data_IF_551323564991
#
_entry.id   IF_551323564991
#
_cell.length_a   1.000
_cell.length_b   1.000
_cell.length_c   1.000
_cell.angle_alpha   90.00
_cell.angle_beta   90.00
_cell.angle_gamma   90.00
#
_symmetry.space_group_name_H-M   'P 1'
#
loop_
_entity.id
_entity.type
_entity.pdbx_description
1 polymer ?
#
# COMPACT_ATOMS: atom_id res chain seq x y z
N UNK A 1 7.58 -17.18 -8.41
CA UNK A 1 5.99 -17.12 -7.43
C UNK A 1 5.06 -16.31 -8.31
N UNK A 2 3.92 -16.32 -8.29
CA UNK A 2 2.92 -15.47 -8.32
C UNK A 2 1.67 -15.09 -7.48
N UNK A 3 1.71 -14.15 -7.50
CA UNK A 3 0.75 -13.22 -6.67
C UNK A 3 -0.71 -13.36 -7.13
N UNK A 4 -1.54 -13.98 -6.28
CA UNK A 4 -2.54 -14.29 -6.54
C UNK A 4 -3.44 -13.52 -5.39
N UNK A 5 -4.83 -13.48 -5.95
CA UNK A 5 -5.72 -12.33 -4.95
C UNK A 5 -7.00 -13.14 -5.61
N UNK A 6 -7.76 -13.59 -3.86
CA UNK A 6 -8.80 -14.52 -4.33
C UNK A 6 -9.93 -13.03 -4.66
N UNK A 7 -10.41 -13.23 -5.46
CA UNK A 7 -11.82 -11.96 -6.06
C UNK A 7 -12.64 -11.83 -4.90
N UNK A 8 -13.45 -12.18 -4.32
CA UNK A 8 -14.54 -12.50 -3.38
C UNK A 8 -14.16 -11.94 -1.86
N UNK A 9 -12.97 -12.49 -1.77
CA UNK A 9 -12.50 -12.19 -0.51
C UNK A 9 -11.50 -10.59 -0.24
N UNK A 10 -11.26 -10.11 -1.62
CA UNK A 10 -10.69 -9.02 -1.82
C UNK A 10 -11.71 -7.95 -1.70
N UNK A 11 -13.09 -8.43 -2.45
CA UNK A 11 -14.27 -7.52 -2.54
C UNK A 11 -14.65 -7.42 -0.91
N UNK A 12 -14.97 -8.33 0.08
CA UNK A 12 -15.01 -8.32 1.46
C UNK A 12 -14.59 -7.82 2.01
N UNK A 13 -13.36 -7.65 1.90
CA UNK A 13 -12.53 -6.82 2.51
C UNK A 13 -12.31 -5.47 2.19
N UNK A 14 -12.62 -4.94 1.14
CA UNK A 14 -12.91 -3.57 0.91
C UNK A 14 -14.35 -2.99 1.36
N UNK A 15 -15.40 -3.90 1.40
CA UNK A 15 -16.16 -3.20 1.96
C UNK A 15 -16.21 -3.02 3.70
N UNK A 16 -15.50 -3.99 4.10
CA UNK A 16 -15.16 -3.86 5.35
C UNK A 16 -14.32 -2.98 5.92
N UNK A 17 -13.64 -2.68 5.05
CA UNK A 17 -12.36 -1.61 5.21
C UNK A 17 -13.55 -0.42 5.37
N UNK A 18 -14.08 0.16 4.05
CA UNK A 18 -14.69 1.55 4.05
C UNK A 18 -15.79 1.94 5.22
N UNK A 19 -16.41 0.46 5.41
CA UNK A 19 -17.25 1.24 6.88
C UNK A 19 -16.34 1.36 7.89
N UNK A 20 -15.44 0.55 8.09
CA UNK A 20 -13.84 0.85 9.59
C UNK A 20 -13.55 2.54 8.68
N UNK A 21 -12.98 2.56 7.95
CA UNK A 21 -12.52 4.23 7.23
C UNK A 21 -12.88 5.45 7.00
N UNK A 22 -14.38 5.20 7.15
CA UNK A 22 -15.11 6.06 6.91
C UNK A 22 -15.21 7.45 8.01
N UNK A 23 -15.02 7.29 8.75
CA UNK A 23 -14.14 9.04 9.87
C UNK A 23 -12.65 9.35 9.90
N UNK A 24 -12.30 8.52 8.18
CA UNK A 24 -10.84 8.98 7.97
C UNK A 24 -10.87 9.02 6.38
N UNK A 25 -11.56 8.81 5.65
CA UNK A 25 -11.42 9.38 4.43
C UNK A 25 -12.46 10.03 3.70
N UNK A 26 -11.90 10.53 2.93
CA UNK A 26 -12.92 12.20 2.07
C UNK A 26 -13.79 11.55 1.12
N UNK A 27 -13.25 10.15 0.56
CA UNK A 27 -14.45 9.79 -0.40
C UNK A 27 -14.46 7.96 -0.04
N UNK A 28 -14.66 7.28 0.95
CA UNK A 28 -14.65 6.29 1.84
C UNK A 28 -15.79 5.56 0.89
N UNK A 29 -16.64 6.14 -0.07
CA UNK A 29 -17.99 5.24 -0.61
C UNK A 29 -16.69 4.79 -2.24
N UNK A 30 -15.78 5.52 -2.66
CA UNK A 30 -15.13 5.03 -3.51
C UNK A 30 -14.51 3.81 -3.05
N UNK A 31 -14.51 3.10 -2.00
CA UNK A 31 -14.09 1.70 -1.37
C UNK A 31 -15.06 0.71 -2.05
N UNK A 32 -16.11 1.05 -1.76
CA UNK A 32 -17.38 -0.24 -2.70
C UNK A 32 -17.28 0.18 -3.78
N UNK A 33 -17.41 1.09 -4.68
CA UNK A 33 -17.35 1.30 -6.09
C UNK A 33 -16.08 0.39 -6.66
N UNK A 34 -15.09 0.60 -6.31
CA UNK A 34 -13.66 -0.29 -6.19
C UNK A 34 -13.96 -1.97 -5.93
N UNK A 35 -14.89 -2.42 -5.51
CA UNK A 35 -15.09 -3.36 -5.20
C UNK A 35 -16.43 -4.06 -6.49
N UNK A 36 -17.38 -3.11 -6.48
CA UNK A 36 -17.98 -3.21 -7.55
C UNK A 36 -17.28 -3.50 -8.93
N UNK A 37 -16.53 -2.52 -8.98
CA UNK A 37 -15.63 -2.68 -10.45
C UNK A 37 -14.98 -3.74 -10.63
N UNK A 38 -14.26 -4.57 -9.37
CA UNK A 38 -13.59 -5.45 -9.39
C UNK A 38 -14.66 -7.24 -9.71
N UNK A 39 -15.82 -6.90 -9.00
CA UNK A 39 -16.34 -7.35 -9.18
C UNK A 39 -16.88 -8.06 -11.04
N UNK A 40 -16.94 -6.52 -11.67
CA UNK A 40 -17.48 -6.67 -12.74
C UNK A 40 -16.67 -6.79 -13.61
N UNK A 41 -15.30 -6.69 -13.34
CA UNK A 41 -13.88 -6.65 -13.80
C UNK A 41 -13.80 -8.54 -14.22
N UNK A 42 -14.15 -9.03 -13.27
CA UNK A 42 -13.77 -10.29 -12.77
C UNK A 42 -14.94 -11.03 -13.82
N UNK A 43 -16.38 -10.78 -13.89
CA UNK A 43 -17.38 -10.99 -14.79
C UNK A 43 -17.16 -11.07 -16.07
N UNK A 44 -16.94 -9.89 -16.87
CA UNK A 44 -16.41 -9.75 -17.87
C UNK A 44 -14.85 -10.74 -18.24
N UNK A 45 -14.10 -10.74 -17.51
CA UNK A 45 -12.91 -11.57 -17.83
C UNK A 45 -13.39 -13.23 -17.90
N UNK A 46 -14.12 -13.63 -17.45
CA UNK A 46 -14.99 -15.13 -17.61
C UNK A 46 -15.49 -15.20 -18.88
N UNK A 47 -16.57 -14.45 -18.96
CA UNK A 47 -16.61 -14.39 -20.56
C UNK A 47 -15.86 -14.10 -22.27
N UNK A 48 -14.69 -13.47 -21.43
CA UNK A 48 -13.82 -13.04 -22.79
C UNK A 48 -12.67 -13.77 -22.47
N UNK A 49 -11.31 -13.06 -22.81
CA UNK A 49 -10.06 -13.90 -22.93
C UNK A 49 -8.97 -14.06 -21.36
N UNK A 50 -9.62 -13.88 -20.36
CA UNK A 50 -9.87 -14.32 -18.75
C UNK A 50 -8.66 -13.01 -18.50
N UNK A 51 -8.13 -12.05 -19.02
CA UNK A 51 -7.66 -10.69 -18.76
C UNK A 51 -8.55 -9.88 -17.79
N UNK A 52 -7.78 -9.65 -16.94
CA UNK A 52 -8.39 -8.67 -15.82
C UNK A 52 -7.32 -7.69 -15.33
N UNK A 53 -7.46 -6.48 -15.59
CA UNK A 53 -7.36 -5.15 -14.88
C UNK A 53 -8.14 -4.43 -14.07
N UNK A 54 -7.39 -3.87 -12.84
CA UNK A 54 -8.37 -3.18 -11.43
C UNK A 54 -7.34 -1.99 -11.37
N UNK A 55 -8.40 -0.89 -11.60
CA UNK A 55 -7.33 0.46 -11.10
C UNK A 55 -8.21 1.75 -10.24
N UNK A 56 -7.71 2.03 -9.60
CA UNK A 56 -8.23 3.72 -9.35
C UNK A 56 -8.70 4.57 -10.15
N UNK A 57 -7.77 4.51 -11.45
CA UNK A 57 -7.54 5.70 -12.49
C UNK A 57 -8.73 5.78 -12.91
N UNK A 58 -9.97 4.70 -13.27
CA UNK A 58 -11.07 4.78 -13.64
C UNK A 58 -12.37 5.63 -12.85
N UNK A 59 -12.57 7.37 -12.97
CA UNK A 59 -13.67 8.43 -12.87
C UNK A 59 -13.39 8.58 -11.97
N UNK A 60 -12.91 8.46 -10.24
CA UNK A 60 -13.13 9.13 -9.33
C UNK A 60 -11.29 9.99 -8.81
N UNK A 61 -10.83 9.25 -9.66
CA UNK A 61 -9.23 9.19 -9.03
C UNK A 61 -8.88 8.82 -7.80
N UNK A 62 -7.67 8.89 -7.13
CA UNK A 62 -7.04 8.19 -5.77
C UNK A 62 -8.06 7.98 -4.42
N UNK A 63 -8.34 7.09 -3.46
CA UNK A 63 -8.75 7.34 -2.31
C UNK A 63 -7.56 7.98 -1.27
N UNK A 64 -8.63 8.81 -0.55
CA UNK A 64 -7.68 9.97 0.11
C UNK A 64 -8.23 9.92 1.56
N UNK A 65 -7.39 10.31 2.27
CA UNK A 65 -7.47 10.18 3.94
C UNK A 65 -8.08 11.98 3.87
N UNK A 66 -9.22 12.28 4.87
CA UNK A 66 -9.20 13.75 5.13
C UNK A 66 -7.81 13.79 5.68
N UNK A 67 -7.90 15.54 5.35
CA UNK A 67 -6.24 16.18 6.00
C UNK A 67 -6.01 16.10 7.50
N UNK A 68 -5.22 16.10 8.02
CA UNK A 68 -5.35 16.39 9.68
C UNK A 68 -3.78 16.65 9.86
N UNK A 69 -3.93 17.53 11.32
CA UNK A 69 -2.76 17.80 11.93
C UNK A 69 -2.21 16.81 13.40
N UNK A 70 -2.88 16.02 13.04
CA UNK A 70 -2.64 15.22 14.21
C UNK A 70 -1.64 14.01 13.92
N UNK A 71 -1.75 13.88 12.38
CA UNK A 71 -0.88 12.57 11.90
C UNK A 71 0.63 13.05 12.07
N UNK A 72 1.46 11.73 11.88
CA UNK A 72 2.64 12.09 11.99
C UNK A 72 2.89 12.79 14.10
N UNK A 73 2.44 12.94 14.80
CA UNK A 73 2.44 13.84 15.89
C UNK A 73 3.21 14.79 16.32
N UNK A 74 2.74 16.02 14.98
CA UNK A 74 3.92 17.27 14.65
C UNK A 74 3.25 17.81 16.32
N UNK A 75 3.94 18.50 16.40
CA UNK A 75 3.78 19.93 17.65
C UNK A 75 2.69 20.62 17.39
N UNK A 76 1.61 21.09 18.03
CA UNK A 76 0.35 21.99 17.53
C UNK A 76 1.16 23.15 16.81
N UNK A 77 1.02 23.14 15.54
CA UNK A 77 1.22 24.38 14.22
C UNK A 77 1.73 22.79 13.41
N UNK A 78 1.73 21.80 12.95
CA UNK A 78 2.33 21.36 12.18
C UNK A 78 0.99 21.36 10.63
N UNK A 79 1.45 21.38 9.68
CA UNK A 79 0.27 21.57 8.12
C UNK A 79 -0.20 20.32 8.07
N UNK A 80 -1.78 20.87 7.95
CA UNK A 80 -2.51 19.23 8.18
C UNK A 80 -1.87 18.21 6.42
N UNK A 81 -2.00 16.93 6.74
CA UNK A 81 -1.29 15.89 5.61
C UNK A 81 -2.36 15.06 5.25
N UNK A 82 -2.21 15.03 3.68
CA UNK A 82 -2.92 14.30 3.32
C UNK A 82 -2.42 12.66 2.51
N UNK A 83 -3.23 12.00 2.57
CA UNK A 83 -2.66 10.28 2.04
C UNK A 83 -3.72 9.89 0.73
N UNK A 84 -2.94 10.13 -0.14
CA UNK A 84 -3.73 9.89 -1.44
C UNK A 84 -3.10 8.40 -2.05
N UNK A 85 -3.85 7.13 -2.02
CA UNK A 85 -3.60 6.09 -2.37
C UNK A 85 -4.54 5.65 -3.74
N UNK A 86 -2.97 5.20 -4.57
CA UNK A 86 -3.69 4.97 -6.18
C UNK A 86 -3.69 3.96 -6.39
N UNK A 87 -4.34 2.83 -7.03
CA UNK A 87 -3.59 1.06 -7.51
C UNK A 87 -3.78 1.06 -9.49
N UNK A 88 -3.42 0.15 -9.58
CA UNK A 88 -3.53 -0.24 -11.13
C UNK A 88 -2.86 -1.67 -11.40
N UNK A 89 -3.75 -2.67 -11.31
CA UNK A 89 -3.51 -4.05 -11.21
C UNK A 89 -3.87 -4.39 -12.64
N UNK A 90 -2.52 -5.20 -13.39
CA UNK A 90 -2.91 -6.48 -14.52
C UNK A 90 -2.16 -7.36 -14.24
N UNK A 91 -3.70 -8.70 -14.91
CA UNK A 91 -2.96 -10.14 -14.78
C UNK A 91 -4.09 -10.96 -15.62
N UNK A 92 -4.76 -11.93 -15.10
CA UNK A 92 -5.75 -13.02 -15.63
C UNK A 92 -6.32 -13.62 -14.53
N UNK A 93 -7.58 -14.02 -14.77
CA UNK A 93 -7.83 -15.23 -14.05
C UNK A 93 -7.60 -16.76 -13.94
N UNK A 94 -7.32 -17.23 -13.30
CA UNK A 94 -6.51 -18.45 -12.92
C UNK A 94 -7.56 -19.61 -13.84
N UNK A 95 -6.90 -20.44 -14.99
CA UNK A 95 -7.93 -20.99 -15.75
C UNK A 95 -8.32 -21.84 -14.81
N UNK A 96 -7.82 -22.69 -13.93
CA UNK A 96 -8.20 -23.40 -13.15
C UNK A 96 -9.36 -22.80 -12.01
N UNK A 97 -9.70 -21.77 -12.20
CA UNK A 97 -10.65 -20.85 -11.02
C UNK A 97 -11.16 -19.50 -11.23
N UNK A 98 -12.27 -19.47 -11.30
CA UNK A 98 -13.18 -17.98 -11.40
C UNK A 98 -13.06 -17.36 -10.76
N UNK A 99 -12.19 -17.22 -9.31
CA UNK A 99 -12.48 -16.65 -8.23
C UNK A 99 -10.71 -16.17 -8.21
N UNK A 100 -9.91 -16.50 -8.88
CA UNK A 100 -8.52 -16.05 -8.37
C UNK A 100 -8.16 -15.31 -9.57
N UNK A 101 -7.65 -14.04 -9.42
CA UNK A 101 -6.92 -12.89 -9.89
C UNK A 101 -5.14 -13.10 -9.96
N UNK A 102 -5.21 -13.41 -10.71
CA UNK A 102 -3.08 -14.25 -11.09
C UNK A 102 -2.85 -12.82 -11.37
N UNK A 103 -1.89 -11.81 -10.77
CA UNK A 103 -1.30 -10.61 -11.09
C UNK A 103 0.01 -10.44 -11.46
N UNK A 104 0.29 -10.13 -12.97
CA UNK A 104 1.27 -10.22 -13.33
C UNK A 104 2.30 -8.83 -13.84
N UNK A 105 1.80 -7.77 -13.29
CA UNK A 105 1.85 -6.43 -13.71
C UNK A 105 1.01 -5.03 -12.30
N UNK A 106 1.50 -4.61 -12.24
CA UNK A 106 0.79 -3.36 -11.71
C UNK A 106 1.78 -3.01 -9.96
N UNK A 107 0.89 -2.29 -9.34
CA UNK A 107 1.00 -1.54 -7.81
C UNK A 107 0.38 -0.64 -7.16
N UNK A 108 0.94 -0.10 -6.04
CA UNK A 108 -0.18 0.63 -5.05
C UNK A 108 0.95 1.61 -4.94
N UNK A 109 0.17 2.76 -5.37
CA UNK A 109 1.59 3.97 -5.06
C UNK A 109 0.41 5.04 -3.98
N UNK A 110 1.21 5.56 -3.32
CA UNK A 110 0.88 6.07 -1.79
C UNK A 110 1.37 7.86 -2.27
N UNK A 111 0.79 8.52 -2.23
CA UNK A 111 1.53 9.86 -1.86
C UNK A 111 0.68 10.85 -0.71
N UNK A 112 1.85 11.15 -0.15
CA UNK A 112 1.64 12.05 1.12
C UNK A 112 1.83 13.21 0.77
N UNK A 113 0.83 14.50 1.29
CA UNK A 113 1.01 16.04 0.61
C UNK A 113 0.75 16.36 2.02
N UNK A 114 1.39 17.51 1.86
CA UNK A 114 1.13 18.48 2.92
C UNK A 114 0.26 19.82 2.69
N UNK A 115 -0.78 20.17 3.28
CA UNK A 115 -1.23 20.88 2.42
C UNK A 115 -1.65 22.19 3.07
N UNK A 116 -0.34 22.89 2.31
CA UNK A 116 0.13 24.34 2.03
C UNK A 116 0.57 24.61 1.12
N UNK A 117 0.51 26.28 0.78
CA UNK A 117 1.76 26.63 -0.86
C UNK A 117 3.14 26.20 -0.47
N UNK A 118 3.37 25.64 -1.29
CA UNK A 118 4.90 24.91 -1.49
C UNK A 118 5.14 24.04 -0.47
N UNK A 119 4.11 23.03 0.20
CA UNK A 119 4.31 21.97 0.70
C UNK A 119 5.11 20.83 -0.23
N UNK A 120 5.97 19.95 0.41
CA UNK A 120 6.15 18.78 -0.22
C UNK A 120 5.12 17.34 -0.63
N UNK A 121 6.15 16.60 -1.24
CA UNK A 121 5.44 15.75 -1.86
C UNK A 121 6.47 14.56 -1.00
N UNK A 122 5.72 13.20 -0.54
CA UNK A 122 6.45 11.91 -0.98
C UNK A 122 5.48 10.94 -1.20
N UNK A 123 6.07 10.22 -2.12
CA UNK A 123 5.81 8.90 -3.06
C UNK A 123 6.40 7.61 -2.35
N UNK A 124 5.41 6.74 -2.44
CA UNK A 124 6.16 5.05 -1.75
C UNK A 124 4.99 4.29 -3.21
N UNK A 125 6.08 3.84 -4.10
CA UNK A 125 5.79 2.91 -4.99
C UNK A 125 5.44 1.18 -4.44
N UNK A 126 4.62 0.54 -4.33
CA UNK A 126 4.71 -1.00 -3.96
C UNK A 126 4.07 -1.64 -5.67
N UNK A 127 5.00 -2.04 -6.11
CA UNK A 127 5.29 -2.51 -7.30
C UNK A 127 5.32 -3.93 -7.56
N UNK A 128 4.61 -4.15 -9.07
CA UNK A 128 4.61 -5.98 -8.76
C UNK A 128 5.20 -5.99 -10.43
N UNK A 129 6.30 -6.62 -10.47
CA UNK A 129 7.38 -6.89 -11.90
C UNK A 129 7.55 -8.32 -11.77
N UNK A 130 7.89 -8.69 -13.20
CA UNK A 130 7.67 -10.28 -13.48
C UNK A 130 9.48 -9.32 -13.55
N UNK A 131 9.95 -10.43 -12.57
CA UNK A 131 11.42 -10.21 -11.62
C UNK A 131 12.37 -10.41 -12.60
N UNK A 132 13.35 -10.08 -12.71
CA UNK A 132 14.53 -10.07 -13.94
C UNK A 132 15.47 -10.24 -12.90
N UNK A 133 16.88 -10.32 -13.02
CA UNK A 133 18.15 -10.39 -12.57
C UNK A 133 18.57 -9.63 -12.32
N UNK A 134 18.53 -9.59 -10.69
CA UNK A 134 18.97 -8.71 -9.67
C UNK A 134 17.74 -7.75 -9.43
N UNK A 135 16.23 -7.72 -10.00
CA UNK A 135 15.25 -6.69 -9.70
C UNK A 135 13.92 -7.93 -8.97
N UNK A 136 14.05 -7.79 -7.46
CA UNK A 136 12.60 -8.52 -6.68
C UNK A 136 11.67 -8.26 -7.14
N UNK A 137 10.64 -9.58 -7.42
CA UNK A 137 9.21 -9.26 -8.31
C UNK A 137 8.52 -8.22 -7.53
N UNK A 138 8.56 -8.07 -6.04
CA UNK A 138 7.51 -7.18 -5.16
C UNK A 138 8.82 -6.55 -4.51
N UNK A 139 8.40 -5.13 -4.82
CA UNK A 139 9.07 -4.42 -4.01
C UNK A 139 8.61 -2.79 -3.71
N UNK A 140 9.32 -2.16 -2.94
CA UNK A 140 8.65 -0.68 -2.25
C UNK A 140 10.40 0.01 -2.82
N UNK A 141 9.31 1.36 -3.46
CA UNK A 141 10.58 2.02 -3.95
C UNK A 141 9.74 3.40 -3.30
N UNK A 142 10.88 4.15 -2.78
CA UNK A 142 10.92 5.31 -2.46
C UNK A 142 11.20 7.00 -2.86
N UNK A 143 10.24 7.87 -3.23
CA UNK A 143 10.57 8.64 -4.37
C UNK A 143 10.01 9.98 -3.77
N UNK A 144 10.61 10.77 -3.38
CA UNK A 144 10.91 12.25 -3.07
C UNK A 144 11.74 13.37 -2.85
N UNK A 145 11.61 14.56 -2.74
CA UNK A 145 12.70 16.00 -2.99
C UNK A 145 13.97 15.65 -2.39
N UNK A 146 14.19 14.74 -1.63
CA UNK A 146 15.77 14.45 -0.90
C UNK A 146 16.07 13.20 -1.57
N UNK A 147 15.45 12.32 -1.67
CA UNK A 147 16.52 11.14 -1.61
C UNK A 147 15.32 10.24 -2.71
N UNK A 148 15.61 9.58 -3.95
CA UNK A 148 15.17 8.07 -4.32
C UNK A 148 15.90 7.02 -3.38
N UNK A 149 15.12 5.91 -3.06
CA UNK A 149 15.74 5.03 -2.29
C UNK A 149 15.62 3.89 -3.44
N UNK A 150 16.31 2.59 -3.08
CA UNK A 150 16.66 1.66 -4.11
C UNK A 150 15.51 1.04 -3.80
N UNK A 151 15.18 -0.16 -4.64
CA UNK A 151 13.94 -0.69 -4.96
C UNK A 151 13.98 -2.30 -3.73
N UNK A 152 13.55 -2.21 -2.31
CA UNK A 152 13.52 -2.64 -1.38
C UNK A 152 12.72 -4.47 -1.40
N UNK A 153 12.47 -5.77 -0.92
CA UNK A 153 12.01 -6.39 -1.08
C UNK A 153 10.80 -6.28 -0.49
N UNK A 154 9.70 -5.52 -0.52
CA UNK A 154 8.17 -5.56 -0.21
C UNK A 154 7.38 -7.42 -0.24
N UNK A 155 6.75 -7.26 1.00
CA UNK A 155 5.88 -8.53 1.11
C UNK A 155 4.40 -7.46 0.90
N UNK A 156 4.16 -6.83 0.96
CA UNK A 156 3.09 -5.62 0.58
C UNK A 156 2.37 -5.71 -1.02
N UNK A 157 1.75 -6.47 -1.39
CA UNK A 157 1.18 -6.82 -3.01
C UNK A 157 -0.56 -6.40 -2.71
N UNK A 158 -0.90 -6.64 -1.99
CA UNK A 158 -2.32 -6.26 -1.90
C UNK A 158 -3.10 -4.78 -1.17
N UNK A 159 -3.38 -4.11 -2.28
CA UNK A 159 -3.74 -2.62 -2.12
C UNK A 159 -4.81 -2.26 -0.44
N UNK A 160 -4.79 -2.91 0.03
CA UNK A 160 -5.10 -2.84 1.11
C UNK A 160 -4.75 -2.71 2.49
N UNK A 161 -3.54 -3.68 2.53
CA UNK A 161 -2.54 -4.09 3.25
C UNK A 161 -1.41 -2.57 2.95
N UNK A 162 -1.53 -2.15 1.55
CA UNK A 162 -0.75 -0.54 1.28
C UNK A 162 -1.38 0.33 2.06
N UNK A 163 -2.83 0.41 2.08
CA UNK A 163 -3.49 1.64 2.31
C UNK A 163 -3.72 1.58 3.90
N UNK A 164 -3.51 0.01 4.83
CA UNK A 164 -3.32 -0.13 6.49
C UNK A 164 -2.09 0.39 6.81
N UNK A 165 -0.81 -0.05 5.99
CA UNK A 165 0.40 0.42 6.39
C UNK A 165 0.35 1.76 6.51
N UNK A 166 -0.47 2.21 5.00
CA UNK A 166 -0.53 3.99 5.34
C UNK A 166 -0.83 4.44 5.94
N UNK A 167 -2.15 4.13 6.30
CA UNK A 167 -2.61 4.74 7.97
C UNK A 167 -1.62 4.25 8.99
N UNK A 168 -0.96 3.69 8.97
CA UNK A 168 -0.60 3.24 10.60
C UNK A 168 0.58 3.84 10.17
N UNK A 169 1.08 4.37 9.12
CA UNK A 169 2.57 5.32 9.17
C UNK A 169 2.42 6.82 9.14
N UNK A 170 1.11 7.14 8.95
CA UNK A 170 0.19 8.16 9.16
C UNK A 170 0.66 8.61 11.00
N UNK A 171 0.16 7.51 11.54
CA UNK A 171 -0.05 7.50 12.94
C UNK A 171 0.85 6.68 13.81
N UNK A 172 2.02 7.02 13.57
CA UNK A 172 3.48 6.92 14.33
C UNK A 172 3.26 6.04 15.44
N UNK A 173 2.15 7.18 16.44
CA UNK A 173 2.86 7.41 18.07
C UNK A 173 1.75 5.77 18.32
N UNK A 174 0.35 5.82 17.96
CA UNK A 174 -0.60 5.13 18.90
C UNK A 174 -0.32 3.87 18.43
N UNK A 175 0.17 3.40 16.65
CA UNK A 175 0.94 2.43 16.43
C UNK A 175 2.03 1.30 17.34
N UNK A 176 2.35 2.68 17.13
CA UNK A 176 4.44 1.82 17.94
C UNK A 176 3.92 1.34 19.38
N UNK A 177 2.95 2.32 19.78
CA UNK A 177 2.54 1.74 21.38
C UNK A 177 1.66 0.91 21.53
N UNK A 178 1.20 0.74 20.64
CA UNK A 178 -0.17 -0.62 20.97
C UNK A 178 0.53 -1.69 20.15
N UNK A 179 1.79 -2.03 19.68
CA UNK A 179 2.36 -2.89 19.20
C UNK A 179 2.46 -4.32 20.48
N UNK A 180 2.02 -3.97 22.00
CA UNK A 180 2.63 -4.84 22.79
C UNK A 180 1.14 -4.78 23.87
N UNK A 181 0.35 -4.46 23.64
CA UNK A 181 -0.98 -4.55 24.33
C UNK A 181 -1.95 -5.40 24.34
N UNK A 182 -2.58 -5.92 25.69
CA UNK A 182 -3.55 -7.42 25.26
C UNK A 182 -4.66 -6.24 24.73
N UNK A 183 -5.05 -5.07 25.16
CA UNK A 183 -5.85 -4.22 24.28
C UNK A 183 -6.00 -3.95 22.48
N UNK A 184 -4.90 -4.17 22.26
CA UNK A 184 -4.81 -4.06 20.61
C UNK A 184 -4.37 -5.51 20.22
N UNK A 185 -4.63 -6.41 20.59
CA UNK A 185 -4.86 -7.89 20.18
C UNK A 185 -6.63 -7.61 20.71
N UNK A 186 -7.08 -7.53 21.57
CA UNK A 186 -8.83 -7.49 21.75
C UNK A 186 -9.54 -6.70 20.61
N UNK A 187 -8.41 -5.67 19.82
CA UNK A 187 -9.11 -4.68 19.20
C UNK A 187 -9.20 -5.51 17.59
N UNK A 188 -7.44 -6.28 17.40
CA UNK A 188 -7.64 -6.82 15.92
C UNK A 188 -8.56 -8.23 16.15
N UNK A 189 -8.86 -8.89 17.26
CA UNK A 189 -10.01 -9.81 17.17
C UNK A 189 -11.31 -9.69 16.58
N UNK A 190 -11.51 -8.59 16.39
CA UNK A 190 -12.92 -7.77 15.81
C UNK A 190 -12.85 -7.59 14.19
N UNK A 191 -11.92 -8.06 14.01
CA UNK A 191 -11.74 -7.85 12.47
C UNK A 191 -11.55 -9.39 11.81
N UNK A 192 -12.23 -9.15 10.02
CA UNK A 192 -12.23 -9.98 9.74
C UNK A 192 -11.03 -11.05 9.82
N UNK A 193 -11.29 -12.15 9.54
CA UNK A 193 -9.72 -13.53 9.75
C UNK A 193 -8.94 -13.31 8.73
N UNK A 194 -9.34 -13.09 7.56
CA UNK A 194 -8.26 -12.60 6.24
C UNK A 194 -7.44 -11.35 6.76
N UNK A 195 -8.44 -10.20 6.62
CA UNK A 195 -7.53 -8.68 7.47
C UNK A 195 -6.96 -8.91 8.61
N UNK A 196 -6.98 -9.51 9.20
CA UNK A 196 -6.43 -9.94 11.02
C UNK A 196 -5.07 -9.97 10.56
N UNK A 197 -5.02 -11.50 9.87
CA UNK A 197 -3.92 -12.29 9.46
C UNK A 197 -2.87 -11.29 8.81
N UNK A 198 -3.30 -10.62 7.71
CA UNK A 198 -2.48 -9.80 7.02
C UNK A 198 -2.24 -8.45 7.89
N UNK A 199 -2.77 -7.83 8.84
CA UNK A 199 -2.12 -7.09 9.50
C UNK A 199 -1.51 -7.73 10.80
N UNK A 200 -1.61 -8.81 11.06
CA UNK A 200 -0.28 -9.06 11.66
C UNK A 200 0.86 -9.97 11.02
N UNK A 201 0.91 -9.88 9.74
CA UNK A 201 1.66 -10.13 9.00
C UNK A 201 2.77 -9.26 8.77
N UNK A 202 2.30 -7.86 8.55
CA UNK A 202 2.56 -6.63 8.40
C UNK A 202 3.19 -5.89 9.50
N UNK A 203 1.96 -6.12 11.28
CA UNK A 203 3.27 -5.89 12.03
C UNK A 203 4.91 -6.93 12.09
N UNK A 204 4.25 -7.76 12.12
CA UNK A 204 5.78 -8.92 12.11
C UNK A 204 7.21 -8.24 11.21
N UNK A 205 6.44 -8.29 9.63
CA UNK A 205 7.68 -7.72 8.74
C UNK A 205 8.26 -6.35 9.29
N UNK A 206 7.53 -5.22 9.70
CA UNK A 206 7.70 -4.19 10.15
C UNK A 206 8.73 -4.58 11.63
N UNK A 207 8.05 -5.24 12.46
CA UNK A 207 9.47 -5.35 13.46
C UNK A 207 10.49 -6.17 13.36
N UNK A 208 10.93 -6.93 11.84
CA UNK A 208 11.92 -7.31 11.57
C UNK A 208 12.53 -6.59 10.92
N UNK A 209 11.85 -5.18 10.65
CA UNK A 209 12.49 -4.05 9.44
C UNK A 209 13.22 -2.79 11.08
N UNK A 210 12.76 -2.90 12.29
CA UNK A 210 12.77 -2.17 13.23
C UNK A 210 13.95 -2.57 13.90
N UNK A 211 13.87 -3.93 14.17
CA UNK A 211 14.67 -4.78 15.19
C UNK A 211 15.82 -5.06 14.76
N UNK A 212 15.53 -5.54 13.34
CA UNK A 212 17.09 -5.97 12.86
C UNK A 212 17.54 -5.44 11.57
N UNK A 213 17.35 -3.94 11.17
CA UNK A 213 16.97 -3.19 10.15
C UNK A 213 18.43 -3.68 9.30
N UNK A 214 17.95 -4.22 8.17
CA UNK A 214 19.09 -4.48 6.96
C UNK A 214 20.12 -3.66 6.57
N UNK A 215 21.15 -4.35 6.75
CA UNK A 215 22.69 -3.42 6.78
C UNK A 215 22.21 -2.35 5.84
N UNK A 216 22.04 -2.71 4.58
CA UNK A 216 21.71 -2.28 3.26
C UNK A 216 21.08 -1.44 3.67
N UNK A 217 19.65 -1.37 3.52
CA UNK A 217 18.80 -0.13 3.96
C UNK A 217 19.57 0.60 5.01
N UNK A 218 20.32 0.60 6.13
CA UNK A 218 20.66 1.07 7.16
C UNK A 218 22.03 2.12 6.22
N UNK A 219 22.31 1.48 5.48
CA UNK A 219 23.78 2.43 4.78
C UNK A 219 23.00 2.81 4.12
N UNK A 220 22.05 2.82 3.37
CA UNK A 220 21.55 3.72 2.34
C UNK A 220 20.57 4.97 2.98
N UNK A 221 20.38 4.65 4.35
CA UNK A 221 19.87 5.87 5.05
C UNK A 221 20.58 6.64 5.33
N UNK A 222 22.16 6.17 5.63
CA UNK A 222 23.00 6.93 6.13
C UNK A 222 23.98 7.61 5.40
N UNK A 223 23.68 7.03 4.19
CA UNK A 223 24.65 7.66 3.26
C UNK A 223 24.30 9.30 3.00
N UNK A 224 25.36 10.09 3.10
CA UNK A 224 25.42 11.52 2.77
C UNK A 224 24.71 11.86 1.66
N UNK A 225 23.63 12.41 1.13
CA UNK A 225 23.12 12.44 -1.01
C UNK A 225 24.56 12.71 -1.24
N UNK A 226 24.95 11.79 -2.06
CA UNK A 226 25.29 12.54 -3.58
C UNK A 226 24.97 11.52 -4.43
N UNK A 227 24.29 11.95 -5.40
CA UNK A 227 23.40 11.15 -7.12
C UNK A 227 24.62 10.67 -7.07
N UNK A 228 24.75 8.98 -6.75
CA UNK A 228 25.10 7.80 -7.67
C UNK A 228 25.28 8.35 -8.99
N UNK A 229 26.20 8.86 -9.54
CA UNK A 229 26.72 9.17 -11.04
C UNK A 229 26.49 7.38 -11.34
N UNK A 230 25.87 7.00 -12.37
CA UNK A 230 25.78 5.64 -12.64
C UNK A 230 26.00 5.97 -14.08
N UNK A 231 27.25 6.67 -14.58
CA UNK A 231 27.61 6.60 -15.81
C UNK A 231 29.20 6.88 -15.45
N UNK A 232 30.11 5.59 -16.05
CA UNK A 232 31.69 5.86 -15.74
C UNK A 232 31.83 7.57 -17.21
N UNK A 233 31.88 8.30 -16.99
CA UNK A 233 32.88 9.42 -17.93
C UNK A 233 33.86 8.33 -18.15
N UNK A 234 33.51 8.43 -20.08
CA UNK A 234 34.80 7.78 -20.76
C UNK A 234 35.84 9.14 -20.84
#
# INVERSE_FOLDING_TARGET
MAIVFDVQSLGADLKAFSQAARGFLSNHQRLVALEAQLSNAASEAKLGNRTLEWTTNVGEGPICSLPSSSYRNGPTGTKSLLAEVSFDFRGALDPQSDNRFVVTAGGTNVKLRWNDEGGGEASYHFDIHPGQAGHPMMHIQFAGAVKDIPRLHSVLAHPLDVLEFTLMEVFQENWRKSRVTTTFRDRIRKYPANQRRRILRLLETYKSWVESPDPALMSLLRSPTTPIDMYPAG
#
